data_IF_611161760867
#
_entry.id   IF_611161760867
#
_cell.length_a   1.000
_cell.length_b   1.000
_cell.length_c   1.000
_cell.angle_alpha   90.00
_cell.angle_beta   90.00
_cell.angle_gamma   90.00
#
_symmetry.space_group_name_H-M   'P 1'
#
loop_
_entity.id
_entity.type
_entity.pdbx_description
1 polymer ?
#
# COMPACT_ATOMS: atom_id res chain seq x y z
N UNK A 1 18.94 29.26 31.81
CA UNK A 1 18.88 27.78 31.89
C UNK A 1 19.14 27.19 33.24
N UNK A 2 17.93 26.53 33.52
CA UNK A 2 17.70 26.10 34.79
C UNK A 2 17.88 24.51 34.79
N UNK A 3 19.38 23.92 35.43
CA UNK A 3 19.69 22.36 35.21
C UNK A 3 19.61 22.33 37.17
N UNK A 4 18.94 21.25 37.63
CA UNK A 4 19.29 20.78 38.70
C UNK A 4 19.97 19.39 38.91
N UNK A 5 21.16 19.59 39.61
CA UNK A 5 22.08 18.61 40.17
C UNK A 5 21.60 17.54 41.09
N UNK A 6 21.22 16.30 40.85
CA UNK A 6 21.55 15.23 41.20
C UNK A 6 22.18 13.94 41.48
N UNK A 7 23.29 14.26 42.69
CA UNK A 7 24.17 13.26 42.97
C UNK A 7 25.30 13.46 41.85
N UNK A 8 25.89 12.79 40.95
CA UNK A 8 27.00 12.78 39.73
C UNK A 8 26.23 13.41 38.52
N UNK A 9 24.55 13.13 38.39
CA UNK A 9 24.13 13.41 37.36
C UNK A 9 23.50 14.96 36.96
N UNK A 10 23.03 15.60 36.06
CA UNK A 10 22.08 17.01 36.12
C UNK A 10 20.89 16.13 35.40
N UNK A 11 19.69 16.88 36.27
CA UNK A 11 18.06 16.68 35.17
C UNK A 11 18.03 18.11 35.09
N UNK A 12 17.38 18.08 33.34
CA UNK A 12 16.63 19.21 32.93
C UNK A 12 15.59 18.99 32.20
N UNK A 13 15.05 20.18 31.75
CA UNK A 13 13.64 19.72 31.62
C UNK A 13 13.23 20.00 30.01
N UNK A 14 12.60 19.10 29.62
CA UNK A 14 12.85 18.62 27.54
C UNK A 14 12.96 19.70 26.86
N UNK A 15 12.26 21.19 27.17
CA UNK A 15 12.49 22.32 26.42
C UNK A 15 13.67 22.83 26.60
N UNK A 16 14.14 22.76 27.78
CA UNK A 16 15.71 23.40 28.10
C UNK A 16 16.76 22.41 27.22
N UNK A 17 16.55 21.11 27.63
CA UNK A 17 17.63 20.45 26.30
C UNK A 17 17.45 20.42 24.92
N UNK A 18 16.26 20.77 24.40
CA UNK A 18 16.03 21.25 22.87
C UNK A 18 16.80 22.60 23.00
N UNK A 19 16.30 23.26 24.11
CA UNK A 19 17.31 24.97 23.23
C UNK A 19 18.88 24.26 23.55
N UNK A 20 19.48 23.88 24.56
CA UNK A 20 20.33 22.93 24.50
C UNK A 20 21.08 22.79 23.67
N UNK A 21 20.35 21.43 23.00
CA UNK A 21 21.15 20.69 21.77
C UNK A 21 21.01 21.60 20.94
N UNK A 22 20.53 23.13 20.25
CA UNK A 22 20.35 23.45 19.76
C UNK A 22 18.97 23.05 18.77
N UNK A 23 18.19 23.93 18.11
CA UNK A 23 16.92 22.96 17.45
C UNK A 23 17.48 22.90 15.94
N UNK A 24 18.50 22.45 15.75
CA UNK A 24 19.06 21.76 14.32
C UNK A 24 17.97 20.40 14.54
N UNK A 25 16.84 20.40 13.90
CA UNK A 25 15.79 19.63 13.37
C UNK A 25 15.85 18.39 14.45
N UNK A 26 14.60 18.51 14.96
CA UNK A 26 14.01 17.44 15.65
C UNK A 26 14.38 16.11 14.40
N UNK A 27 14.97 15.50 14.51
CA UNK A 27 15.70 14.92 13.05
C UNK A 27 14.68 13.91 12.42
N UNK A 28 14.74 14.58 11.13
CA UNK A 28 13.85 13.97 9.82
C UNK A 28 13.74 12.42 10.00
N UNK A 29 12.89 11.69 10.90
CA UNK A 29 13.38 10.53 10.45
C UNK A 29 13.11 9.96 10.22
N UNK A 30 14.27 9.08 9.35
CA UNK A 30 14.51 8.89 7.52
C UNK A 30 13.09 8.10 7.67
N UNK A 31 12.14 8.31 6.90
CA UNK A 31 11.09 7.81 6.21
C UNK A 31 11.51 6.86 5.80
N UNK A 32 11.00 5.66 6.11
CA UNK A 32 11.53 3.97 5.56
C UNK A 32 11.20 4.23 4.23
N UNK A 33 12.03 4.56 3.56
CA UNK A 33 11.42 4.47 2.04
C UNK A 33 11.83 2.67 1.60
N UNK A 34 10.46 2.32 1.82
CA UNK A 34 10.02 1.03 1.41
C UNK A 34 10.03 1.48 -0.08
N UNK A 35 10.60 0.45 -1.14
CA UNK A 35 10.70 0.12 -2.38
C UNK A 35 9.17 -0.08 -2.35
N UNK A 36 8.55 0.89 -2.99
CA UNK A 36 6.86 -0.23 -3.25
C UNK A 36 6.86 -0.31 -5.20
N UNK A 37 6.30 -1.32 -5.12
CA UNK A 37 6.67 -1.80 -6.40
C UNK A 37 4.86 -2.06 -6.70
N UNK A 38 4.53 -2.05 -8.29
CA UNK A 38 2.83 -1.94 -8.45
C UNK A 38 3.07 -2.11 -9.86
N UNK A 39 2.23 -3.71 -10.44
CA UNK A 39 2.03 -4.18 -11.34
C UNK A 39 1.18 -4.12 -12.06
N UNK A 40 0.87 -3.44 -12.95
CA UNK A 40 -1.17 -3.67 -13.32
C UNK A 40 -0.92 -4.40 -14.57
N UNK A 41 -1.80 -4.90 -14.80
CA UNK A 41 -2.05 -6.53 -16.11
C UNK A 41 -3.70 -5.55 -16.50
N UNK A 42 -4.28 -5.10 -17.85
CA UNK A 42 -5.12 -4.88 -18.65
C UNK A 42 -5.11 -5.36 -19.58
N UNK A 43 -6.55 -6.86 -19.45
CA UNK A 43 -6.57 -8.06 -20.55
C UNK A 43 -8.12 -7.18 -21.06
N UNK A 44 -7.79 -7.12 -22.64
CA UNK A 44 -9.15 -6.63 -23.47
C UNK A 44 -9.85 -8.21 -24.04
N UNK A 45 -10.63 -9.13 -23.76
CA UNK A 45 -11.33 -10.14 -24.91
C UNK A 45 -11.96 -9.55 -25.34
N UNK A 46 -11.96 -9.56 -26.92
CA UNK A 46 -13.56 -9.83 -27.98
C UNK A 46 -13.89 -10.88 -28.18
N UNK A 47 -15.31 -10.42 -28.61
CA UNK A 47 -16.22 -11.68 -29.09
C UNK A 47 -16.06 -12.72 -27.96
N UNK A 48 -16.72 -11.91 -26.87
CA UNK A 48 -17.13 -13.03 -25.70
C UNK A 48 -18.72 -12.86 -25.12
N UNK A 49 -18.99 -14.35 -25.32
CA UNK A 49 -20.61 -14.10 -24.53
C UNK A 49 -20.78 -13.74 -22.84
N UNK A 50 -21.88 -13.06 -22.85
CA UNK A 50 -22.15 -12.59 -21.41
C UNK A 50 -21.55 -14.00 -20.27
N UNK A 51 -22.43 -14.80 -20.71
CA UNK A 51 -22.07 -16.25 -19.85
C UNK A 51 -20.42 -16.44 -19.65
N UNK A 52 -19.58 -16.24 -20.84
CA UNK A 52 -18.19 -16.45 -20.39
C UNK A 52 -17.84 -15.51 -19.95
N UNK A 53 -18.10 -14.43 -19.97
CA UNK A 53 -17.70 -13.08 -19.49
C UNK A 53 -18.08 -13.25 -17.78
N UNK A 54 -19.05 -13.92 -17.34
CA UNK A 54 -19.27 -13.96 -15.63
C UNK A 54 -18.19 -15.03 -15.40
N UNK A 55 -18.17 -16.30 -16.09
CA UNK A 55 -17.73 -17.68 -16.01
C UNK A 55 -16.06 -17.17 -15.59
N UNK A 56 -15.68 -16.07 -16.68
CA UNK A 56 -14.43 -15.62 -16.76
C UNK A 56 -13.41 -14.89 -15.05
N UNK A 57 -14.72 -13.93 -15.15
CA UNK A 57 -14.82 -13.53 -13.80
C UNK A 57 -14.80 -13.67 -12.50
N UNK A 58 -15.69 -14.67 -12.55
CA UNK A 58 -15.76 -15.91 -11.02
C UNK A 58 -14.84 -16.07 -11.34
N UNK A 59 -14.08 -17.03 -12.03
CA UNK A 59 -12.36 -17.84 -11.55
C UNK A 59 -11.94 -17.18 -11.77
N UNK A 60 -11.62 -15.81 -12.11
CA UNK A 60 -10.55 -15.19 -11.63
C UNK A 60 -10.99 -14.81 -10.03
N UNK A 61 -11.55 -14.11 -9.51
CA UNK A 61 -12.08 -14.01 -8.25
C UNK A 61 -11.92 -15.05 -7.36
N UNK A 62 -12.56 -16.47 -8.01
CA UNK A 62 -12.14 -17.91 -6.62
C UNK A 62 -10.66 -17.80 -6.80
N UNK A 63 -9.59 -17.79 -8.13
CA UNK A 63 -8.28 -17.77 -8.15
C UNK A 63 -7.85 -17.27 -7.11
N UNK A 64 -7.96 -15.64 -7.12
CA UNK A 64 -8.07 -14.87 -6.32
C UNK A 64 -8.26 -15.12 -5.30
N UNK A 65 -9.24 -15.65 -3.88
CA UNK A 65 -9.69 -15.94 -2.68
C UNK A 65 -9.11 -17.03 -2.30
N UNK A 66 -8.63 -18.03 -2.92
CA UNK A 66 -8.12 -18.96 -2.78
C UNK A 66 -6.58 -19.04 -2.32
N UNK A 67 -5.83 -17.77 -2.31
CA UNK A 67 -4.67 -17.34 -1.66
C UNK A 67 -4.96 -16.67 -0.34
N UNK A 68 -5.98 -17.29 0.56
CA UNK A 68 -6.25 -16.15 2.02
C UNK A 68 -4.58 -16.30 2.36
N UNK A 69 -4.41 -15.29 3.16
CA UNK A 69 -3.13 -15.20 3.90
C UNK A 69 -2.34 -14.19 3.67
N UNK A 70 -2.01 -13.76 2.18
CA UNK A 70 -0.67 -12.68 1.87
C UNK A 70 -1.75 -11.48 2.45
N UNK A 71 -0.80 -10.30 2.58
CA UNK A 71 -1.34 -9.07 2.88
C UNK A 71 -1.29 -8.16 2.03
N UNK A 72 -0.98 -8.63 1.19
CA UNK A 72 -1.02 -7.67 -0.66
C UNK A 72 -1.86 -8.73 -1.60
N UNK A 73 -3.28 -8.41 -1.19
CA UNK A 73 -4.30 -8.78 -2.38
C UNK A 73 -4.35 -8.30 -3.47
N UNK A 74 -4.17 -8.47 -4.87
CA UNK A 74 -4.63 -8.08 -6.09
C UNK A 74 -6.05 -7.13 -6.49
N UNK A 75 -6.26 -5.91 -6.54
CA UNK A 75 -7.43 -5.55 -6.75
C UNK A 75 -7.42 -5.68 -8.16
N UNK A 76 -8.96 -6.41 -8.39
CA UNK A 76 -9.51 -6.71 -10.02
C UNK A 76 -10.66 -5.65 -9.91
N UNK A 77 -10.78 -5.43 -11.16
CA UNK A 77 -12.10 -4.28 -11.85
C UNK A 77 -12.21 -5.42 -13.21
N UNK A 78 -13.53 -5.43 -13.28
CA UNK A 78 -14.20 -6.21 -14.50
C UNK A 78 -14.93 -5.21 -14.82
N UNK A 79 -15.15 -4.96 -16.30
CA UNK A 79 -15.92 -4.12 -17.44
C UNK A 79 -16.76 -5.02 -18.34
N UNK A 80 -17.76 -5.16 -18.46
CA UNK A 80 -18.20 -6.13 -19.43
C UNK A 80 -19.23 -5.54 -20.76
N UNK A 81 -19.23 -4.72 -21.54
CA UNK A 81 -19.49 -4.30 -22.60
C UNK A 81 -20.53 -5.01 -23.60
N UNK A 82 -21.59 -5.40 -23.25
CA UNK A 82 -22.70 -6.59 -23.71
C UNK A 82 -22.68 -5.90 -25.41
N UNK A 83 -23.06 -4.12 -25.39
CA UNK A 83 -23.05 -4.17 -26.76
C UNK A 83 -22.06 -4.31 -28.18
N UNK A 84 -20.81 -4.51 -27.33
CA UNK A 84 -19.72 -4.70 -28.31
C UNK A 84 -19.26 -6.25 -27.84
N UNK A 85 -19.76 -7.07 -27.20
CA UNK A 85 -19.88 -7.99 -26.82
C UNK A 85 -18.11 -8.06 -26.00
N UNK A 86 -17.49 -7.66 -25.35
CA UNK A 86 -16.33 -7.41 -25.28
C UNK A 86 -15.88 -7.43 -23.99
N UNK A 87 -14.95 -8.10 -23.33
CA UNK A 87 -14.99 -7.95 -21.08
C UNK A 87 -13.07 -6.93 -21.05
N UNK A 88 -13.07 -6.19 -20.61
CA UNK A 88 -11.96 -5.44 -20.07
C UNK A 88 -11.65 -6.36 -18.50
N UNK A 89 -10.77 -6.10 -18.32
CA UNK A 89 -10.44 -6.77 -17.24
C UNK A 89 -8.91 -6.29 -16.36
N UNK A 90 -9.21 -5.38 -15.64
CA UNK A 90 -7.97 -4.83 -15.18
C UNK A 90 -7.19 -5.13 -13.46
N UNK A 91 -6.20 -6.07 -13.13
CA UNK A 91 -5.63 -6.61 -12.43
C UNK A 91 -4.30 -5.21 -12.12
N UNK A 92 -5.07 -4.88 -10.53
CA UNK A 92 -3.42 -4.17 -10.05
C UNK A 92 -2.57 -4.73 -8.96
N UNK A 93 -1.26 -5.36 -8.50
CA UNK A 93 -1.14 -5.78 -8.15
C UNK A 93 0.39 -5.47 -7.07
N UNK A 94 0.89 -5.40 -5.53
CA UNK A 94 1.95 -5.16 -5.18
C UNK A 94 2.76 -6.69 -5.48
N UNK A 95 4.11 -6.61 -6.22
CA UNK A 95 4.83 -7.60 -6.09
C UNK A 95 5.36 -8.35 -4.45
N UNK A 96 4.94 -8.55 -3.57
CA UNK A 96 5.93 -9.31 -2.35
C UNK A 96 7.36 -8.97 -2.73
#
# INVERSE_FOLDING_TARGET
MPAKRIGKEYRITASALDEFAGSARAGERPVPRTRQVIVSSIVDVDAISPDDSQRITTLIMAGLNSRRGEPDYPRVDSLYDADRGRLRIVITASPV
#
